data_IF_838544167913
#
_entry.id   IF_838544167913
#
_cell.length_a   1.000
_cell.length_b   1.000
_cell.length_c   1.000
_cell.angle_alpha   90.00
_cell.angle_beta   90.00
_cell.angle_gamma   90.00
#
_symmetry.space_group_name_H-M   'P 1'
#
loop_
_entity.id
_entity.type
_entity.pdbx_description
1 polymer ?
#
# COMPACT_ATOMS: atom_id res chain seq x y z
N UNK A 1 -13.72 -27.53 22.19
CA UNK A 1 -13.62 -27.72 20.81
C UNK A 1 -14.43 -26.73 20.55
N UNK A 2 -14.00 -25.66 19.93
CA UNK A 2 -14.34 -24.63 19.12
C UNK A 2 -14.59 -24.77 17.78
N UNK A 3 -16.12 -24.83 17.28
CA UNK A 3 -15.72 -24.96 15.95
C UNK A 3 -15.71 -23.27 15.36
N UNK A 4 -14.99 -23.69 13.82
CA UNK A 4 -14.97 -22.38 13.23
C UNK A 4 -16.23 -22.55 12.06
N UNK A 5 -16.78 -20.97 12.57
CA UNK A 5 -17.96 -20.89 11.48
C UNK A 5 -17.24 -20.10 10.48
N UNK A 6 -17.47 -20.69 9.47
CA UNK A 6 -16.69 -20.45 7.68
C UNK A 6 -18.28 -19.30 7.41
N UNK A 7 -18.37 -17.96 6.80
CA UNK A 7 -19.40 -17.62 6.16
C UNK A 7 -18.95 -17.81 5.30
N UNK A 8 -19.59 -18.96 4.24
CA UNK A 8 -19.36 -18.81 2.87
C UNK A 8 -20.78 -18.64 1.96
N UNK A 9 -21.60 -18.08 2.51
CA UNK A 9 -22.43 -16.74 2.00
C UNK A 9 -23.34 -15.81 2.98
N UNK A 10 -23.91 -14.88 2.39
CA UNK A 10 -24.73 -13.89 2.43
C UNK A 10 -25.62 -14.51 3.67
N UNK A 11 -25.88 -15.51 3.33
CA UNK A 11 -26.84 -15.95 4.66
C UNK A 11 -26.48 -16.37 5.65
N UNK A 12 -25.00 -16.72 5.77
CA UNK A 12 -24.88 -17.40 7.15
C UNK A 12 -24.43 -16.55 8.12
N UNK A 13 -24.09 -14.82 7.83
CA UNK A 13 -24.41 -13.71 9.09
C UNK A 13 -25.34 -14.42 9.55
N UNK A 14 -25.73 -14.03 10.97
CA UNK A 14 -26.82 -14.24 11.68
C UNK A 14 -27.25 -12.91 11.57
N UNK A 15 -28.82 -13.00 11.57
CA UNK A 15 -29.92 -11.53 11.66
C UNK A 15 -29.50 -10.71 12.95
N UNK A 16 -28.98 -11.15 13.92
CA UNK A 16 -28.51 -10.35 14.86
C UNK A 16 -27.64 -9.49 14.69
N UNK A 17 -26.66 -9.77 13.65
CA UNK A 17 -25.43 -8.60 13.19
C UNK A 17 -25.66 -7.98 11.96
N UNK A 18 -26.52 -8.09 11.56
CA UNK A 18 -26.89 -7.63 10.24
C UNK A 18 -28.09 -6.16 10.82
N UNK A 19 -28.98 -6.37 12.15
CA UNK A 19 -29.68 -5.90 12.63
C UNK A 19 -28.82 -4.91 13.72
N UNK A 20 -27.61 -5.23 14.28
CA UNK A 20 -26.44 -4.34 14.62
C UNK A 20 -26.23 -3.49 14.14
N UNK A 21 -25.42 -3.86 12.70
CA UNK A 21 -24.95 -3.11 11.84
C UNK A 21 -25.93 -2.06 11.17
N UNK A 22 -26.72 -2.24 10.91
CA UNK A 22 -28.03 -1.16 10.64
C UNK A 22 -28.49 0.01 11.71
N UNK A 23 -28.80 -0.86 13.29
CA UNK A 23 -28.87 -0.16 14.10
C UNK A 23 -28.00 1.20 14.10
N UNK A 24 -26.40 0.71 14.09
CA UNK A 24 -24.93 1.25 14.58
C UNK A 24 -25.45 2.41 13.38
N UNK A 25 -25.88 2.16 11.63
CA UNK A 25 -25.44 3.20 11.06
C UNK A 25 -26.54 4.49 10.83
N UNK A 26 -27.74 3.83 11.51
CA UNK A 26 -28.62 4.77 12.00
C UNK A 26 -28.57 5.84 12.96
N UNK A 27 -28.00 5.50 14.36
CA UNK A 27 -27.14 6.05 14.94
C UNK A 27 -26.00 6.81 14.63
N UNK A 28 -25.26 6.44 14.05
CA UNK A 28 -24.07 7.68 13.45
C UNK A 28 -24.81 8.71 12.77
N UNK A 29 -25.42 8.21 11.80
CA UNK A 29 -26.33 9.37 10.66
C UNK A 29 -27.43 10.47 11.75
N UNK A 30 -27.49 9.96 13.03
CA UNK A 30 -28.22 10.65 13.87
C UNK A 30 -27.52 12.00 14.35
N UNK A 31 -26.64 11.46 15.24
CA UNK A 31 -25.27 12.08 15.83
C UNK A 31 -24.49 13.07 14.91
N UNK A 32 -24.38 13.19 13.77
CA UNK A 32 -24.02 13.51 12.45
C UNK A 32 -25.13 14.86 12.62
N UNK A 33 -26.39 14.27 11.77
CA UNK A 33 -27.15 15.20 11.92
C UNK A 33 -27.38 16.06 13.13
N UNK A 34 -27.45 15.67 14.77
CA UNK A 34 -27.40 16.65 15.68
C UNK A 34 -26.14 17.89 15.29
N UNK A 35 -24.76 17.42 14.86
CA UNK A 35 -23.60 17.80 14.63
C UNK A 35 -23.86 19.33 13.63
N UNK A 36 -25.02 18.86 12.67
CA UNK A 36 -25.20 20.22 11.20
C UNK A 36 -26.28 20.60 11.96
N UNK A 37 -26.82 21.01 12.94
CA UNK A 37 -27.67 22.05 13.32
C UNK A 37 -27.66 23.07 14.68
N UNK A 38 -26.66 23.60 14.75
CA UNK A 38 -25.99 24.56 15.72
C UNK A 38 -25.76 26.09 15.02
N UNK A 39 -26.31 26.55 14.00
CA UNK A 39 -26.53 27.86 13.84
C UNK A 39 -27.77 28.07 13.95
N UNK A 40 -27.84 29.03 15.41
CA UNK A 40 -27.76 30.45 15.06
C UNK A 40 -28.14 30.37 17.15
N UNK A 41 -27.17 31.28 17.54
CA UNK A 41 -27.40 32.39 18.79
C UNK A 41 -26.51 32.29 19.97
N UNK A 42 -25.55 33.08 20.24
CA UNK A 42 -24.32 32.74 21.24
C UNK A 42 -22.89 33.11 21.16
N UNK A 43 -23.11 34.31 20.83
CA UNK A 43 -21.47 35.26 20.99
C UNK A 43 -20.23 34.68 21.47
N UNK A 44 -19.24 34.46 20.68
CA UNK A 44 -17.44 34.86 20.99
C UNK A 44 -17.10 35.15 19.19
N UNK A 45 -16.08 36.09 19.50
CA UNK A 45 -15.67 36.63 18.09
C UNK A 45 -14.10 35.75 18.40
N UNK A 46 -14.14 34.61 17.36
CA UNK A 46 -12.53 33.69 17.41
C UNK A 46 -11.53 35.05 16.95
N UNK A 47 -10.57 35.32 17.24
CA UNK A 47 -9.48 36.05 17.19
C UNK A 47 -9.13 35.85 15.90
N UNK A 48 -8.89 36.69 14.59
CA UNK A 48 -8.36 36.54 13.43
C UNK A 48 -7.15 35.97 13.62
N UNK A 49 -6.38 34.53 12.82
CA UNK A 49 -5.26 33.97 12.66
C UNK A 49 -4.69 34.90 11.59
N UNK A 50 -3.37 35.73 12.09
CA UNK A 50 -2.62 36.45 11.50
C UNK A 50 -0.94 35.89 10.93
N UNK A 51 -1.18 35.33 9.79
CA UNK A 51 -0.47 34.49 9.39
C UNK A 51 0.78 35.24 8.71
N UNK A 52 1.54 35.60 9.07
CA UNK A 52 2.51 36.56 8.60
C UNK A 52 3.66 35.53 7.56
N UNK A 53 3.25 35.88 6.38
CA UNK A 53 4.23 35.04 5.21
C UNK A 53 5.53 36.28 4.96
N UNK A 54 6.67 35.68 5.61
CA UNK A 54 7.91 36.31 4.89
C UNK A 54 7.78 36.39 3.81
N UNK A 55 8.37 36.97 2.60
CA UNK A 55 8.82 36.95 1.14
C UNK A 55 10.31 36.53 1.36
N UNK A 56 11.45 35.87 1.70
CA UNK A 56 12.23 35.31 1.63
C UNK A 56 12.64 35.43 -0.34
N UNK A 57 13.02 36.29 -0.46
CA UNK A 57 13.67 37.05 -1.81
C UNK A 57 15.10 36.85 -1.85
N UNK A 58 15.72 35.77 -2.04
CA UNK A 58 17.10 36.09 -2.78
C UNK A 58 17.55 35.84 -3.94
N UNK A 59 17.92 36.53 -5.22
CA UNK A 59 18.08 36.40 -6.19
C UNK A 59 19.40 35.98 -6.73
N UNK A 60 18.93 35.07 -7.53
CA UNK A 60 20.20 33.90 -8.25
C UNK A 60 20.10 32.45 -8.61
N UNK A 61 19.56 32.85 -10.08
CA UNK A 61 19.84 32.49 -11.67
C UNK A 61 20.43 31.09 -11.49
N UNK A 62 19.39 30.01 -12.26
CA UNK A 62 19.51 28.76 -12.87
C UNK A 62 18.79 27.93 -12.84
N UNK A 63 18.58 27.53 -13.79
CA UNK A 63 18.00 26.14 -14.57
C UNK A 63 18.50 25.24 -13.94
N UNK A 64 17.47 23.94 -13.45
CA UNK A 64 17.04 22.70 -13.68
C UNK A 64 16.44 22.05 -12.48
N UNK A 65 15.35 21.39 -12.82
CA UNK A 65 14.48 20.25 -11.79
C UNK A 65 14.32 20.07 -10.88
N UNK A 66 12.74 19.86 -10.12
CA UNK A 66 12.83 19.62 -8.77
C UNK A 66 13.10 18.17 -8.50
N UNK A 67 13.80 18.17 -8.00
CA UNK A 67 14.40 16.16 -7.26
C UNK A 67 13.17 16.42 -6.13
N UNK A 68 12.36 15.74 -6.58
CA UNK A 68 11.17 15.07 -5.59
C UNK A 68 11.86 14.18 -4.69
N UNK A 69 12.19 14.79 -3.34
CA UNK A 69 12.45 14.19 -2.33
C UNK A 69 11.46 13.41 -1.34
N UNK A 70 10.79 12.81 -2.07
CA UNK A 70 10.08 11.42 -1.56
C UNK A 70 10.99 10.35 -0.41
N UNK A 71 11.40 11.32 0.42
CA UNK A 71 11.58 10.45 1.65
C UNK A 71 10.65 9.99 2.29
N UNK A 72 9.70 8.93 1.80
CA UNK A 72 8.69 7.98 2.05
C UNK A 72 9.74 7.40 3.43
N UNK A 73 9.33 8.01 4.99
CA UNK A 73 9.91 7.01 5.85
C UNK A 73 10.44 5.18 5.41
N UNK A 74 10.76 4.58 4.86
CA UNK A 74 10.61 3.78 4.81
C UNK A 74 11.69 3.44 6.44
N UNK A 75 10.62 2.77 7.29
CA UNK A 75 10.74 2.93 8.59
C UNK A 75 10.83 0.93 8.45
N UNK A 76 12.23 0.86 8.54
CA UNK A 76 13.38 -0.55 8.24
C UNK A 76 11.91 -1.61 9.00
N UNK A 77 10.94 -1.98 8.68
CA UNK A 77 10.24 -3.33 8.68
C UNK A 77 10.86 -4.10 8.23
N UNK A 78 11.34 -4.95 9.69
CA UNK A 78 12.43 -6.44 9.26
C UNK A 78 11.21 -7.27 9.00
N UNK A 79 11.27 -7.38 7.50
CA UNK A 79 10.11 -8.10 7.10
C UNK A 79 10.63 -9.92 7.41
N UNK A 80 10.22 -10.36 7.92
CA UNK A 80 10.38 -11.94 8.62
C UNK A 80 9.80 -13.08 7.89
N UNK A 81 10.35 -12.91 6.40
CA UNK A 81 9.91 -14.09 5.64
C UNK A 81 9.71 -15.64 6.39
N UNK A 82 8.53 -16.46 6.77
CA UNK A 82 8.55 -17.82 7.29
C UNK A 82 9.48 -19.00 6.36
N UNK A 83 9.82 -19.49 6.43
CA UNK A 83 10.26 -20.84 5.84
C UNK A 83 11.68 -20.86 5.05
N UNK A 84 11.85 -21.35 4.40
CA UNK A 84 12.47 -21.57 3.30
C UNK A 84 13.27 -20.25 2.06
N UNK A 85 13.96 -19.88 2.18
CA UNK A 85 14.53 -18.55 1.40
C UNK A 85 13.96 -18.71 -0.29
N UNK A 86 14.13 -20.06 -0.96
CA UNK A 86 14.05 -20.69 -2.28
C UNK A 86 12.36 -20.79 -2.57
N UNK A 87 12.28 -21.35 -0.92
CA UNK A 87 10.52 -21.71 -1.27
C UNK A 87 9.93 -20.39 -1.59
N UNK A 88 10.09 -19.16 -0.57
CA UNK A 88 8.99 -17.72 -0.41
C UNK A 88 9.07 -17.53 -2.05
N UNK A 89 10.58 -17.08 -2.88
CA UNK A 89 10.60 -16.96 -4.19
C UNK A 89 9.52 -17.53 -4.51
N UNK A 90 9.92 -19.09 -5.10
CA UNK A 90 8.69 -19.64 -5.61
C UNK A 90 7.28 -19.86 -5.20
N UNK A 91 6.62 -19.67 -4.21
CA UNK A 91 5.49 -18.76 -3.79
C UNK A 91 5.44 -17.40 -4.51
N UNK A 92 6.46 -16.35 -4.00
CA UNK A 92 5.93 -15.26 -4.83
C UNK A 92 5.91 -15.23 -6.35
N UNK A 93 6.42 -16.30 -6.87
CA UNK A 93 6.06 -16.35 -8.42
C UNK A 93 4.78 -16.94 -8.66
N UNK A 94 4.40 -17.69 -8.44
CA UNK A 94 2.99 -17.80 -8.25
C UNK A 94 2.15 -17.63 -7.83
N UNK A 95 2.22 -16.31 -6.89
CA UNK A 95 1.19 -15.70 -6.54
C UNK A 95 1.23 -14.08 -7.33
N UNK A 96 2.26 -13.58 -7.69
CA UNK A 96 2.75 -12.92 -9.34
C UNK A 96 1.65 -13.43 -10.04
N UNK A 97 2.03 -14.90 -10.95
CA UNK A 97 1.15 -15.12 -11.98
C UNK A 97 -0.02 -15.33 -11.56
N UNK A 98 -0.44 -15.09 -9.99
CA UNK A 98 -2.37 -15.46 -10.17
C UNK A 98 -2.69 -14.19 -10.17
N UNK A 99 -2.19 -12.58 -10.22
CA UNK A 99 -2.47 -11.66 -9.88
C UNK A 99 -2.57 -11.19 -11.44
N UNK A 100 -1.95 -11.62 -12.10
CA UNK A 100 -2.19 -10.97 -14.01
C UNK A 100 -1.97 -12.52 -14.98
N UNK A 101 -3.15 -11.85 -15.77
CA UNK A 101 -4.03 -12.04 -16.86
C UNK A 101 -2.99 -12.41 -17.94
N UNK A 102 -2.38 -11.70 -17.88
CA UNK A 102 -1.32 -11.45 -19.39
C UNK A 102 -0.06 -12.90 -19.64
N UNK A 103 0.09 -13.24 -20.51
CA UNK A 103 1.16 -14.31 -20.69
C UNK A 103 2.39 -13.68 -20.67
N UNK A 104 2.68 -12.65 -21.38
CA UNK A 104 3.93 -12.01 -21.33
C UNK A 104 4.37 -11.20 -19.68
N UNK A 105 3.57 -10.77 -19.56
CA UNK A 105 3.73 -9.92 -17.66
C UNK A 105 3.75 -11.78 -16.85
N UNK A 106 3.51 -12.60 -16.80
CA UNK A 106 3.57 -13.74 -16.34
C UNK A 106 4.93 -14.64 -16.51
N UNK A 107 5.24 -14.49 -17.96
CA UNK A 107 6.80 -15.09 -18.63
C UNK A 107 7.77 -13.85 -17.55
N UNK A 108 7.76 -12.58 -17.70
CA UNK A 108 8.97 -11.48 -17.44
C UNK A 108 8.91 -11.86 -15.93
N UNK A 109 7.78 -11.65 -15.22
CA UNK A 109 7.64 -12.37 -13.50
C UNK A 109 8.61 -13.61 -13.12
N UNK A 110 8.25 -14.96 -13.81
CA UNK A 110 9.03 -15.69 -13.96
C UNK A 110 10.70 -15.50 -13.99
N UNK A 111 10.53 -14.97 -15.15
CA UNK A 111 12.43 -14.73 -15.36
C UNK A 111 12.81 -14.20 -14.27
N UNK A 112 11.94 -12.71 -14.09
CA UNK A 112 12.88 -12.40 -12.67
C UNK A 112 12.69 -12.71 -11.51
N UNK A 113 12.22 -14.23 -11.34
CA UNK A 113 12.46 -15.21 -9.91
C UNK A 113 13.52 -15.83 -10.21
N UNK A 114 13.37 -16.50 -11.36
CA UNK A 114 14.79 -17.46 -12.13
C UNK A 114 16.00 -16.36 -11.65
N UNK A 115 16.11 -15.33 -11.94
CA UNK A 115 17.21 -14.27 -12.00
C UNK A 115 17.53 -14.25 -10.13
N UNK A 116 16.69 -14.24 -9.28
CA UNK A 116 16.58 -13.71 -8.01
C UNK A 116 16.93 -15.69 -7.29
N UNK A 117 16.25 -16.33 -7.74
CA UNK A 117 17.20 -17.99 -7.12
C UNK A 117 18.67 -17.79 -7.54
N UNK A 118 18.69 -17.81 -9.33
CA UNK A 118 19.97 -17.79 -9.93
C UNK A 118 21.07 -17.16 -8.86
N UNK A 119 21.16 -16.15 -9.00
CA UNK A 119 21.86 -15.00 -7.87
C UNK A 119 21.97 -15.29 -6.30
N UNK A 120 20.84 -16.22 -6.16
CA UNK A 120 20.95 -16.36 -4.66
C UNK A 120 20.24 -15.52 -3.82
N UNK A 121 19.45 -14.87 -4.60
CA UNK A 121 18.67 -13.28 -3.30
C UNK A 121 17.61 -14.22 -3.12
N UNK A 122 17.38 -12.97 -2.02
CA UNK A 122 16.27 -13.39 -1.01
C UNK A 122 15.29 -12.55 -1.44
N UNK A 123 13.83 -12.57 -1.19
CA UNK A 123 12.78 -11.89 -1.12
C UNK A 123 13.16 -10.34 -0.49
N UNK A 124 13.75 -10.63 0.98
CA UNK A 124 13.89 -9.40 1.80
C UNK A 124 15.14 -8.77 1.25
N UNK A 125 16.00 -9.14 0.29
CA UNK A 125 16.76 -8.00 -0.30
C UNK A 125 16.18 -7.45 -1.50
N UNK A 126 15.44 -7.94 -2.10
CA UNK A 126 14.53 -7.43 -3.55
C UNK A 126 13.36 -6.02 -2.90
N UNK A 127 13.19 -6.63 -1.17
CA UNK A 127 12.05 -4.98 -0.59
C UNK A 127 13.23 -4.62 -0.20
N UNK A 128 14.69 -4.52 0.42
CA UNK A 128 15.18 -3.77 0.78
C UNK A 128 15.58 -2.93 -0.33
N UNK A 129 16.30 -3.42 -1.35
CA UNK A 129 17.26 -2.04 -1.91
C UNK A 129 15.87 -1.82 -3.39
N UNK A 130 14.80 -1.88 -3.62
CA UNK A 130 14.33 -1.74 -4.31
C UNK A 130 14.47 -0.90 -5.62
N UNK A 131 15.45 -1.83 -6.17
CA UNK A 131 16.20 -1.95 -7.45
C UNK A 131 15.40 -2.18 -9.07
N UNK A 132 14.97 -1.73 -9.13
CA UNK A 132 14.24 -1.91 -10.62
C UNK A 132 15.55 -2.64 -11.89
N UNK A 133 16.56 -1.59 -11.56
CA UNK A 133 17.94 -1.13 -12.35
C UNK A 133 18.36 -2.84 -12.99
N UNK A 134 18.47 -3.42 -11.51
CA UNK A 134 19.29 -4.57 -11.83
C UNK A 134 18.38 -5.76 -12.46
N UNK A 135 17.11 -5.72 -12.43
CA UNK A 135 16.27 -6.49 -13.43
C UNK A 135 16.18 -6.27 -14.72
N UNK A 136 16.29 -5.08 -14.81
CA UNK A 136 16.70 -4.47 -16.29
C UNK A 136 18.03 -4.27 -16.92
N UNK A 137 19.15 -4.64 -15.91
CA UNK A 137 20.70 -5.17 -16.33
C UNK A 137 21.09 -6.34 -16.91
N UNK A 138 19.80 -7.19 -16.29
CA UNK A 138 19.19 -8.54 -16.47
C UNK A 138 18.60 -8.99 -18.16
N UNK A 139 17.59 -8.28 -18.24
CA UNK A 139 17.45 -7.78 -19.73
C UNK A 139 15.61 -8.57 -19.57
N UNK A 140 15.43 -7.97 -18.01
CA UNK A 140 14.00 -7.53 -18.10
C UNK A 140 13.38 -6.87 -18.51
N UNK A 141 12.36 -6.37 -18.87
CA UNK A 141 11.55 -4.80 -19.36
C UNK A 141 11.37 -4.29 -18.34
N UNK A 142 11.48 -2.65 -18.37
CA UNK A 142 11.40 -1.49 -17.53
C UNK A 142 10.16 -1.58 -16.58
N UNK A 143 8.94 -1.80 -16.82
CA UNK A 143 7.43 -1.92 -16.77
C UNK A 143 7.77 -3.45 -15.78
N UNK A 144 8.05 -4.31 -16.00
CA UNK A 144 8.21 -5.32 -15.46
C UNK A 144 8.70 -5.40 -13.71
N UNK A 145 9.72 -4.98 -14.27
CA UNK A 145 10.90 -4.92 -13.05
C UNK A 145 10.65 -3.98 -12.05
N UNK A 146 9.66 -3.13 -12.63
CA UNK A 146 9.37 -2.16 -11.38
C UNK A 146 8.01 -2.33 -10.54
N UNK A 147 7.25 -3.34 -11.45
CA UNK A 147 6.40 -3.75 -10.93
C UNK A 147 6.71 -4.88 -10.16
N UNK A 148 7.74 -6.16 -10.65
CA UNK A 148 8.20 -6.76 -9.77
C UNK A 148 8.96 -6.36 -7.93
N UNK A 149 9.31 -5.39 -8.54
CA UNK A 149 9.64 -4.91 -7.17
C UNK A 149 8.65 -4.35 -6.02
N UNK A 150 7.81 -3.14 -6.88
CA UNK A 150 6.78 -2.57 -6.43
C UNK A 150 5.39 -3.08 -5.80
N UNK A 151 5.41 -4.40 -6.32
CA UNK A 151 3.97 -5.43 -6.37
C UNK A 151 4.52 -5.81 -4.25
N UNK A 152 5.66 -5.85 -4.30
CA UNK A 152 6.04 -6.66 -2.86
C UNK A 152 5.30 -5.78 -1.66
N UNK A 153 5.04 -4.20 -2.23
CA UNK A 153 4.62 -3.42 -1.07
C UNK A 153 3.24 -3.51 -0.72
N UNK A 154 2.73 -4.04 -1.49
CA UNK A 154 0.98 -3.92 -1.40
C UNK A 154 0.56 -5.40 -1.22
N UNK A 155 1.76 -6.27 -1.42
CA UNK A 155 0.85 -8.16 -0.61
C UNK A 155 1.13 -8.01 0.76
N UNK A 156 1.86 -7.20 2.00
CA UNK A 156 2.02 -7.34 3.02
C UNK A 156 0.83 -6.56 3.81
N UNK A 157 -0.06 -5.68 3.28
CA UNK A 157 -0.79 -5.25 4.11
C UNK A 157 -2.26 -6.08 3.73
N UNK A 158 -2.73 -7.27 3.79
CA UNK A 158 -3.64 -8.04 4.00
C UNK A 158 -3.39 -9.64 5.01
#
# INVERSE_FOLDING_TARGET
MSRKVVLETYKDVPDEIRDELYIEDQQKQEKEKRKGYNVLGGKTPYPPININVHPSHSPGLTTTAPAVDSAVLKGVVSLKIPGFKDVAVKEYDKWLASNVSSHTLKAGFRQACDITLSDSFELKHIYRDQSPEFFVGKGIKPGIAQSFVGIFVNGLET
#
